data_IF_696281286103
#
_entry.id   IF_696281286103
#
_cell.length_a   1.000
_cell.length_b   1.000
_cell.length_c   1.000
_cell.angle_alpha   90.00
_cell.angle_beta   90.00
_cell.angle_gamma   90.00
#
_symmetry.space_group_name_H-M   'P 1'
#
loop_
_entity.id
_entity.type
_entity.pdbx_description
1 polymer ?
#
# COMPACT_ATOMS: atom_id res chain seq x y z
N UNK A 1 -1.83 30.05 -22.82
CA UNK A 1 -0.76 28.85 -22.70
C UNK A 1 -0.12 28.66 -21.40
N UNK A 2 -0.91 26.80 -21.20
CA UNK A 2 -1.01 26.13 -19.58
C UNK A 2 0.64 26.62 -19.64
N UNK A 3 0.21 26.45 -17.69
CA UNK A 3 1.76 26.62 -17.26
C UNK A 3 2.60 25.44 -17.10
N UNK A 4 3.90 25.40 -16.96
CA UNK A 4 4.54 24.27 -17.15
C UNK A 4 4.21 23.27 -16.22
N UNK A 5 4.32 22.04 -16.60
CA UNK A 5 3.61 21.08 -15.47
C UNK A 5 4.63 20.73 -14.66
N UNK A 6 4.65 20.33 -13.05
CA UNK A 6 5.25 20.44 -12.44
C UNK A 6 6.47 18.35 -13.01
N UNK A 7 7.56 18.36 -12.84
CA UNK A 7 7.76 17.25 -13.08
C UNK A 7 8.67 16.74 -11.88
N UNK A 8 8.51 15.59 -11.67
CA UNK A 8 8.97 14.70 -10.06
C UNK A 8 10.53 14.66 -10.46
N UNK A 9 11.26 15.79 -9.26
CA UNK A 9 12.33 16.08 -9.60
C UNK A 9 13.29 15.01 -9.26
N UNK A 10 13.19 14.28 -8.56
CA UNK A 10 14.48 13.11 -8.14
C UNK A 10 13.12 11.50 -8.72
N UNK A 11 14.14 10.48 -9.67
CA UNK A 11 13.98 9.38 -9.71
C UNK A 11 14.03 8.35 -8.86
N UNK A 12 13.06 7.56 -8.77
CA UNK A 12 13.39 6.19 -8.08
C UNK A 12 13.89 6.21 -6.55
N UNK A 13 12.98 7.21 -5.90
CA UNK A 13 13.89 6.88 -4.54
C UNK A 13 13.17 5.92 -4.04
N UNK A 14 14.11 5.18 -2.90
CA UNK A 14 14.09 3.97 -2.59
C UNK A 14 12.95 4.04 -1.22
N UNK A 15 12.25 4.01 -0.95
CA UNK A 15 11.36 3.39 0.60
C UNK A 15 11.92 2.68 0.94
N UNK A 16 12.27 2.95 2.66
CA UNK A 16 12.52 2.31 3.78
C UNK A 16 11.74 2.52 4.37
N UNK A 17 11.21 1.07 4.85
CA UNK A 17 10.68 1.20 5.85
C UNK A 17 10.25 -0.68 6.37
N UNK A 18 9.31 -1.00 7.29
CA UNK A 18 8.86 -2.19 7.62
C UNK A 18 7.37 -2.19 8.14
N UNK A 19 6.51 -2.57 7.57
CA UNK A 19 5.36 -2.86 8.74
C UNK A 19 5.00 -4.00 8.95
N UNK A 20 4.73 -4.29 10.55
CA UNK A 20 3.91 -5.04 11.56
C UNK A 20 2.91 -6.01 10.98
N UNK A 21 2.51 -7.19 10.75
CA UNK A 21 1.36 -7.97 10.27
C UNK A 21 0.19 -7.61 11.07
N UNK A 22 0.45 -7.19 12.25
CA UNK A 22 -0.85 -6.73 12.92
C UNK A 22 -1.06 -5.59 12.77
N UNK A 23 -0.37 -4.69 12.02
CA UNK A 23 -1.29 -3.19 11.36
C UNK A 23 -1.21 -3.29 10.08
N UNK A 24 -0.95 -4.33 9.13
CA UNK A 24 -1.72 -5.19 8.62
C UNK A 24 -2.71 -5.63 7.93
N UNK A 25 -3.67 -6.59 9.51
CA UNK A 25 -4.32 -6.95 9.90
C UNK A 25 -5.47 -5.92 9.90
N UNK A 26 -4.63 -4.93 10.69
CA UNK A 26 -6.00 -4.26 10.94
C UNK A 26 -6.75 -3.05 10.07
N UNK A 27 -5.53 -2.59 8.99
CA UNK A 27 -6.03 -2.16 8.11
C UNK A 27 -6.83 -3.07 6.78
N UNK A 28 -6.74 -3.96 7.05
CA UNK A 28 -7.43 -5.42 6.42
C UNK A 28 -8.77 -5.14 6.87
N UNK A 29 -8.65 -5.06 8.47
CA UNK A 29 -10.37 -5.10 8.99
C UNK A 29 -10.68 -3.79 8.24
N UNK A 30 -10.32 -2.62 8.56
CA UNK A 30 -10.75 -1.54 7.64
C UNK A 30 -11.07 -1.23 6.49
N UNK A 31 -10.36 -1.73 5.73
CA UNK A 31 -10.63 -1.93 4.12
C UNK A 31 -11.67 -2.85 3.61
N UNK A 32 -12.30 -4.15 4.74
CA UNK A 32 -12.90 -5.27 4.25
C UNK A 32 -14.35 -4.77 3.62
N UNK A 33 -14.92 -3.59 3.97
CA UNK A 33 -15.77 -3.18 3.14
C UNK A 33 -16.00 -2.98 1.99
N UNK A 34 -14.75 -2.60 1.36
CA UNK A 34 -14.33 -2.15 0.32
C UNK A 34 -13.74 -3.25 -0.38
N UNK A 35 -13.26 -4.51 0.10
CA UNK A 35 -12.88 -5.12 -0.27
C UNK A 35 -13.70 -6.56 -1.20
N UNK A 36 -13.75 -7.12 -2.21
CA UNK A 36 -14.79 -8.18 -3.13
C UNK A 36 -13.82 -9.54 -2.57
N UNK A 37 -13.39 -9.62 -1.31
CA UNK A 37 -12.87 -11.01 -1.00
C UNK A 37 -13.67 -11.60 -0.50
N UNK A 38 -13.55 -12.72 -0.78
CA UNK A 38 -14.63 -13.41 -0.06
C UNK A 38 -14.06 -14.17 1.64
N UNK A 39 -12.62 -13.99 1.91
CA UNK A 39 -12.23 -14.05 3.41
C UNK A 39 -11.06 -13.13 3.40
N UNK A 40 -10.51 -12.72 4.84
CA UNK A 40 -10.08 -11.56 5.55
C UNK A 40 -8.60 -11.92 4.90
N UNK A 41 -7.93 -13.00 4.27
CA UNK A 41 -6.88 -13.45 3.70
C UNK A 41 -6.67 -12.68 2.56
N UNK A 42 -7.83 -12.82 1.77
CA UNK A 42 -8.06 -12.06 0.36
C UNK A 42 -7.91 -10.80 0.48
N UNK A 43 -8.13 -9.67 1.42
CA UNK A 43 -8.29 -8.52 2.23
C UNK A 43 -6.36 -8.18 2.08
N UNK A 44 -6.30 -8.80 3.10
CA UNK A 44 -4.57 -9.09 3.68
C UNK A 44 -3.61 -9.16 2.36
N UNK A 45 -3.63 -9.74 1.57
CA UNK A 45 -2.78 -10.08 0.31
C UNK A 45 -3.32 -8.87 -0.75
N UNK A 46 -4.18 -8.42 -0.65
CA UNK A 46 -4.28 -7.42 -1.35
C UNK A 46 -3.43 -5.81 -1.04
N UNK A 47 -3.72 -6.10 0.22
CA UNK A 47 -2.53 -4.89 1.16
C UNK A 47 -1.68 -5.32 0.81
N UNK A 48 -1.22 -6.33 0.86
CA UNK A 48 0.72 -6.32 1.04
C UNK A 48 0.73 -6.57 -0.23
N UNK A 49 0.20 -6.43 -1.63
CA UNK A 49 0.98 -5.99 -2.89
C UNK A 49 0.96 -4.61 -3.15
N UNK A 50 0.31 -3.56 -2.40
CA UNK A 50 0.45 -2.26 -1.95
C UNK A 50 1.55 -1.80 -1.69
N UNK A 51 1.88 -2.67 -0.43
CA UNK A 51 2.98 -2.53 0.61
C UNK A 51 4.40 -2.70 -0.20
N UNK A 52 4.73 -3.10 -1.31
CA UNK A 52 5.76 -3.84 -1.84
C UNK A 52 7.02 -2.64 -2.10
N UNK A 53 7.38 -1.52 -1.83
CA UNK A 53 8.17 -0.62 -1.67
C UNK A 53 8.86 -0.70 0.01
N UNK A 54 7.94 -0.88 0.71
CA UNK A 54 8.07 -0.52 2.30
C UNK A 54 8.31 -2.06 2.65
N UNK A 55 8.55 -3.02 2.55
CA UNK A 55 8.94 -4.37 3.68
C UNK A 55 7.87 -4.72 4.47
N UNK A 56 7.46 -6.10 4.65
CA UNK A 56 6.34 -6.62 5.72
C UNK A 56 7.24 -7.19 6.09
N UNK A 57 7.25 -7.70 7.59
CA UNK A 57 7.69 -7.94 8.47
C UNK A 57 6.54 -9.25 9.68
#
# INVERSE_FOLDING_TARGET
>A
REPPRDRKKVKNVKHSGNLSIEQIINIARQMRPRSMAKKLEGTVKEILGTAQSVGCT
#
